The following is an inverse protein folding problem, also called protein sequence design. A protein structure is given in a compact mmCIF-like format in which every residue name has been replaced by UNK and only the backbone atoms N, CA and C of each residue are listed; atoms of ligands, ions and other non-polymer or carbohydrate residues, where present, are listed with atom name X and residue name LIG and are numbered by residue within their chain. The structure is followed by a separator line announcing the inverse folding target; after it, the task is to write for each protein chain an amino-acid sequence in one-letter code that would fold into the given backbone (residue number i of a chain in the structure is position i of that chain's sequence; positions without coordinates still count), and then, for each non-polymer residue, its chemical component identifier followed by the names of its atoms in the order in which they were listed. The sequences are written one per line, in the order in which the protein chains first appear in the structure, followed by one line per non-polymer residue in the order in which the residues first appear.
data_IF_310150663147
#
_entry.id   IF_310150663147
#
_cell.length_a   1.000
_cell.length_b   1.000
_cell.length_c   1.000
_cell.angle_alpha   90.00
_cell.angle_beta   90.00
_cell.angle_gamma   90.00
#
_symmetry.space_group_name_H-M   'P 1'
#
loop_
_entity.id
_entity.type
_entity.pdbx_description
1 polymer ?
#
# COMPACT_ATOMS: atom_id res chain seq x y z
N UNK A 1 1.21 2.43 6.43
CA UNK A 1 1.82 1.62 5.18
C UNK A 1 2.86 1.22 4.93
N UNK A 2 3.89 2.19 5.42
CA UNK A 2 5.34 1.20 4.79
C UNK A 2 5.50 0.71 6.73
N UNK A 3 4.83 -0.13 7.21
CA UNK A 3 4.85 -0.92 7.74
C UNK A 3 4.66 -2.20 7.62
N UNK A 4 3.45 -2.29 6.31
CA UNK A 4 2.63 -3.22 5.66
C UNK A 4 3.50 -3.75 4.72
N UNK A 5 4.48 -3.46 3.88
CA UNK A 5 5.43 -3.07 2.88
C UNK A 5 6.45 -3.78 3.40
N UNK A 6 7.03 -3.38 4.89
CA UNK A 6 8.35 -3.95 5.07
C UNK A 6 7.53 -5.41 5.72
N UNK A 7 6.99 -5.79 6.26
CA UNK A 7 6.38 -6.94 6.67
C UNK A 7 6.42 -8.19 5.24
N UNK A 8 5.71 -7.63 4.41
CA UNK A 8 5.59 -8.24 2.65
C UNK A 8 7.23 -8.53 2.49
N UNK A 9 8.08 -7.04 2.37
CA UNK A 9 9.32 -7.53 1.54
C UNK A 9 10.08 -8.27 2.57
N UNK A 10 10.27 -8.50 4.12
CA UNK A 10 10.79 -9.61 4.70
C UNK A 10 10.57 -10.75 4.58
N UNK A 11 9.31 -11.30 4.46
CA UNK A 11 8.38 -12.16 5.49
C UNK A 11 7.57 -13.06 4.42
N UNK A 12 7.18 -11.86 3.55
CA UNK A 12 6.30 -12.94 2.56
C UNK A 12 6.69 -14.30 1.35
N UNK A 13 6.33 -15.35 1.58
CA UNK A 13 6.44 -16.31 1.08
C UNK A 13 6.22 -15.93 -0.71
N UNK A 14 5.46 -14.93 -1.30
CA UNK A 14 5.75 -14.88 -2.77
C UNK A 14 5.51 -13.48 -2.64
N UNK A 15 5.85 -12.95 -3.83
CA UNK A 15 5.27 -11.56 -3.91
C UNK A 15 4.08 -11.08 -4.16
N UNK A 16 2.55 -11.85 -4.11
CA UNK A 16 1.34 -11.84 -4.93
C UNK A 16 1.22 -10.39 -3.73
N UNK A 17 1.22 -9.70 -2.91
CA UNK A 17 0.54 -8.65 -2.27
C UNK A 17 1.08 -7.62 -2.03
N UNK A 18 2.58 -7.57 -2.48
CA UNK A 18 3.35 -6.25 -3.01
C UNK A 18 4.07 -6.86 -3.66
N UNK A 19 3.78 -6.70 -5.11
CA UNK A 19 4.48 -7.33 -6.57
C UNK A 19 5.81 -6.44 -6.54
N UNK A 20 6.78 -6.96 -7.11
CA UNK A 20 8.27 -6.52 -7.36
C UNK A 20 8.29 -5.62 -8.60
N UNK A 21 7.73 -6.41 -9.25
CA UNK A 21 7.78 -5.83 -10.38
C UNK A 21 7.45 -4.29 -10.48
N UNK A 22 8.33 -3.32 -11.06
CA UNK A 22 8.02 -1.61 -11.03
C UNK A 22 6.59 -1.24 -10.99
N UNK A 23 5.97 -1.75 -12.63
CA UNK A 23 4.64 -1.39 -12.66
C UNK A 23 3.21 -1.62 -12.04
N UNK A 24 3.54 -2.81 -11.39
CA UNK A 24 2.77 -3.35 -10.42
C UNK A 24 2.91 -2.80 -8.85
N UNK A 25 4.02 -2.68 -8.65
CA UNK A 25 4.36 -1.97 -7.56
C UNK A 25 3.97 -0.76 -7.12
N UNK A 26 4.09 0.19 -8.32
CA UNK A 26 3.72 1.40 -8.69
C UNK A 26 2.15 1.87 -8.61
N UNK A 27 1.54 0.67 -9.43
CA UNK A 27 -0.19 0.58 -8.70
C UNK A 27 -0.26 0.16 -7.51
N UNK A 28 0.06 -0.28 -6.68
CA UNK A 28 -0.08 -0.54 -5.52
C UNK A 28 0.28 0.39 -4.10
N UNK A 29 1.21 0.85 -5.12
CA UNK A 29 1.65 2.12 -3.96
C UNK A 29 1.24 3.51 -4.36
N UNK A 30 0.34 3.47 -5.29
CA UNK A 30 0.12 4.58 -5.59
C UNK A 30 -2.09 4.33 -5.23
N UNK A 31 -2.47 3.65 -5.05
CA UNK A 31 -3.71 3.01 -4.15
C UNK A 31 -2.97 3.27 -2.46
N UNK A 32 -2.06 2.93 -1.99
CA UNK A 32 -1.67 3.20 -0.83
C UNK A 32 -1.35 4.84 -0.02
N UNK A 33 -0.76 5.59 -1.36
CA UNK A 33 -1.04 6.91 -1.24
C UNK A 33 -2.14 7.50 -0.93
N UNK A 34 -3.44 7.06 -2.23
CA UNK A 34 -4.50 7.50 -2.00
C UNK A 34 -5.03 7.34 -0.73
N UNK A 35 -4.94 6.18 -0.10
CA UNK A 35 -5.76 5.90 0.71
C UNK A 35 -5.10 6.36 2.27
N UNK A 36 -3.85 6.82 1.92
CA UNK A 36 -3.05 7.89 3.56
C UNK A 36 -3.27 9.00 2.80
N UNK A 37 -3.80 9.78 1.77
CA UNK A 37 -3.70 11.20 1.75
C UNK A 37 -5.23 11.66 1.27
N UNK A 38 -6.47 11.16 0.67
CA UNK A 38 -7.35 10.92 0.32
C UNK A 38 -8.99 10.65 1.30
N UNK A 39 -8.54 8.86 0.69
CA UNK A 39 -9.65 7.86 1.22
C UNK A 39 -9.92 8.26 3.09
N UNK A 40 -9.05 7.95 3.59
CA UNK A 40 -8.98 7.70 5.16
C UNK A 40 -8.92 9.34 5.84
N UNK A 41 -8.13 9.93 5.45
CA UNK A 41 -8.89 11.73 5.57
C UNK A 41 -10.46 11.84 5.10
N UNK A 42 -10.67 11.76 4.21
CA UNK A 42 -12.02 11.86 3.81
C UNK A 42 -13.22 11.60 4.69
N UNK A 43 -12.75 9.98 4.90
CA UNK A 43 -13.71 9.42 6.15
C UNK A 43 -13.64 10.14 7.53
N UNK A 44 -12.10 10.48 8.04
CA UNK A 44 -12.00 10.53 9.18
C UNK A 44 -12.60 11.76 9.62
N UNK A 45 -12.70 13.11 8.44
CA UNK A 45 -13.33 14.14 8.26
C UNK A 45 -15.18 14.11 8.55
N UNK A 46 -15.75 12.64 7.56
CA UNK A 46 -16.91 12.63 7.98
C UNK A 46 -17.80 12.12 9.01
N UNK A 47 -17.05 11.12 10.21
CA UNK A 47 -17.49 11.20 11.30
C UNK A 47 -17.07 11.85 12.25
#
# INVERSE_FOLDING_TARGET
RAIMGYLVDQYAKNDSLYPKEPKARALVNQRLFFDSGSLYHSLAEYY
#
